data_IF_534400694476
#
_entry.id   IF_534400694476
#
_cell.length_a   1.000
_cell.length_b   1.000
_cell.length_c   1.000
_cell.angle_alpha   90.00
_cell.angle_beta   90.00
_cell.angle_gamma   90.00
#
_symmetry.space_group_name_H-M   'P 1'
#
loop_
_entity.id
_entity.type
_entity.pdbx_description
1 polymer ?
#
# COMPACT_ATOMS: atom_id res chain seq x y z
N UNK A 1 -26.76 34.74 14.16
CA UNK A 1 -26.71 32.75 13.70
C UNK A 1 -26.82 32.86 12.62
N UNK A 2 -25.56 32.77 12.07
CA UNK A 2 -25.13 32.34 10.74
C UNK A 2 -25.17 30.41 10.43
N UNK A 3 -25.90 30.59 9.88
CA UNK A 3 -26.24 29.06 9.45
C UNK A 3 -25.34 29.08 8.56
N UNK A 4 -24.31 27.97 8.30
CA UNK A 4 -23.20 27.77 7.24
C UNK A 4 -24.31 26.64 6.37
N UNK A 5 -24.02 26.58 5.79
CA UNK A 5 -24.67 25.69 4.12
C UNK A 5 -24.27 24.19 4.40
N UNK A 6 -25.12 23.24 4.23
CA UNK A 6 -24.94 22.18 4.45
C UNK A 6 -24.36 21.83 3.12
N UNK A 7 -23.14 20.57 3.41
CA UNK A 7 -22.13 20.20 2.27
C UNK A 7 -23.36 19.70 1.14
N UNK A 8 -23.02 19.79 0.26
CA UNK A 8 -23.91 19.41 -1.16
C UNK A 8 -23.83 17.98 -0.86
N UNK A 9 -24.93 17.56 -1.26
CA UNK A 9 -25.11 15.38 -1.10
C UNK A 9 -24.13 14.72 -1.69
N UNK A 10 -23.25 13.93 -1.06
CA UNK A 10 -21.63 13.56 -1.73
C UNK A 10 -22.61 12.60 -2.79
N UNK A 11 -21.69 12.56 -4.09
CA UNK A 11 -22.43 11.96 -5.04
C UNK A 11 -21.42 10.33 -5.13
N UNK A 12 -22.36 9.51 -4.78
CA UNK A 12 -21.79 8.52 -4.56
C UNK A 12 -21.77 7.87 -5.74
N UNK A 13 -22.24 7.86 -6.64
CA UNK A 13 -22.00 6.93 -7.90
C UNK A 13 -20.75 7.28 -8.27
N UNK A 14 -20.38 8.78 -8.58
CA UNK A 14 -18.89 9.28 -8.42
C UNK A 14 -18.25 8.78 -7.59
N UNK A 15 -18.38 8.87 -6.82
CA UNK A 15 -17.04 8.35 -5.19
C UNK A 15 -16.84 6.69 -5.70
N UNK A 16 -17.92 6.04 -5.84
CA UNK A 16 -17.57 4.46 -6.51
C UNK A 16 -17.01 3.97 -7.77
N UNK A 17 -17.10 4.74 -8.95
CA UNK A 17 -16.84 4.30 -9.89
C UNK A 17 -15.24 5.06 -10.22
N UNK A 18 -14.63 5.91 -8.87
CA UNK A 18 -13.02 6.95 -8.76
C UNK A 18 -12.47 5.48 -8.21
N UNK A 19 -13.24 4.99 -7.01
CA UNK A 19 -12.71 4.18 -5.64
C UNK A 19 -12.12 2.89 -6.75
N UNK A 20 -13.78 2.11 -7.32
CA UNK A 20 -13.12 1.17 -8.31
C UNK A 20 -11.90 0.93 -8.70
N UNK A 21 -11.91 2.30 -9.75
CA UNK A 21 -10.45 2.19 -10.73
C UNK A 21 -9.08 2.96 -10.06
N UNK A 22 -9.19 3.03 -8.96
CA UNK A 22 -8.10 3.27 -7.77
C UNK A 22 -7.42 2.16 -6.98
N UNK A 23 -9.03 0.98 -6.67
CA UNK A 23 -8.93 0.58 -5.17
C UNK A 23 -7.37 -0.59 -5.83
N UNK A 24 -6.78 -1.11 -6.38
CA UNK A 24 -5.77 -1.90 -6.80
C UNK A 24 -4.42 -1.05 -6.27
N UNK A 25 -4.34 0.25 -6.65
CA UNK A 25 -3.24 1.04 -6.40
C UNK A 25 -3.46 1.30 -5.14
N UNK A 26 -4.39 1.37 -3.58
CA UNK A 26 -5.05 1.52 -2.76
C UNK A 26 -4.38 0.89 -1.81
N UNK A 27 -4.87 -0.82 -2.23
CA UNK A 27 -4.64 -2.19 -1.38
C UNK A 27 -3.36 -2.13 -1.63
N UNK A 28 -3.03 -2.29 -3.20
CA UNK A 28 -1.39 -2.61 -3.29
C UNK A 28 -0.34 -1.44 -1.87
N UNK A 29 -0.69 -0.11 -1.68
CA UNK A 29 -0.01 0.57 -0.71
C UNK A 29 -0.20 0.04 0.69
N UNK A 30 -1.35 -0.44 0.68
CA UNK A 30 -1.75 -1.06 1.85
C UNK A 30 -1.39 -2.01 2.29
N UNK A 31 -1.49 -3.55 1.64
CA UNK A 31 -1.40 -5.02 2.23
C UNK A 31 0.31 -4.87 1.73
N UNK A 32 1.05 -3.92 1.33
CA UNK A 32 2.51 -3.67 1.19
C UNK A 32 3.38 -3.11 2.47
N UNK A 33 2.58 -2.90 3.03
CA UNK A 33 2.97 -2.13 4.24
C UNK A 33 2.30 -2.42 5.63
N UNK A 34 1.52 -3.17 5.84
CA UNK A 34 1.03 -3.51 6.79
C UNK A 34 0.93 -5.45 6.60
N UNK A 35 1.42 -5.87 7.79
CA UNK A 35 2.50 -7.23 7.70
C UNK A 35 1.15 -8.06 7.99
N UNK A 36 -0.04 -8.33 8.42
CA UNK A 36 -0.66 -9.08 8.85
C UNK A 36 -2.04 -8.74 7.93
N UNK A 37 -2.52 -9.70 6.81
CA UNK A 37 -3.56 -9.56 5.94
C UNK A 37 -4.86 -9.10 6.94
N UNK A 38 -5.52 -9.74 7.44
CA UNK A 38 -6.86 -9.08 8.78
C UNK A 38 -6.24 -7.45 9.03
N UNK A 39 -5.20 -7.18 9.57
CA UNK A 39 -4.84 -5.94 9.99
C UNK A 39 -4.84 -4.92 8.87
N UNK A 40 -4.53 -5.41 7.82
CA UNK A 40 -4.52 -4.70 6.56
C UNK A 40 -6.02 -4.67 5.40
N UNK A 41 -6.56 -5.49 6.31
CA UNK A 41 -8.13 -5.52 5.35
C UNK A 41 -8.63 -4.36 6.45
N UNK A 42 -8.80 -4.01 7.32
CA UNK A 42 -9.15 -3.34 8.14
C UNK A 42 -8.64 -1.74 8.19
N UNK A 43 -7.31 -1.45 7.82
CA UNK A 43 -6.75 -0.31 7.14
C UNK A 43 -7.54 -0.26 5.79
N UNK A 44 -7.73 -0.95 5.38
CA UNK A 44 -8.25 -0.16 3.78
C UNK A 44 -10.29 -0.12 3.69
N UNK A 45 -10.15 -1.01 5.17
CA UNK A 45 -11.85 -0.65 5.29
C UNK A 45 -12.01 0.64 5.76
N UNK A 46 -11.21 1.31 7.10
CA UNK A 46 -10.83 2.22 7.66
C UNK A 46 -10.59 3.62 6.64
N UNK A 47 -9.87 2.83 5.60
CA UNK A 47 -9.58 4.13 4.47
C UNK A 47 -10.68 4.65 3.75
N UNK A 48 -11.11 3.18 2.97
CA UNK A 48 -12.42 3.46 2.38
C UNK A 48 -13.58 4.85 3.38
N UNK A 49 -13.33 4.46 4.75
CA UNK A 49 -14.58 5.07 5.18
C UNK A 49 -14.07 6.49 5.36
N UNK A 50 -13.09 6.67 5.71
CA UNK A 50 -12.01 8.18 5.60
C UNK A 50 -12.41 8.84 3.96
N UNK A 51 -12.03 7.95 3.18
CA UNK A 51 -12.46 8.70 1.83
C UNK A 51 -13.79 9.34 1.57
N UNK A 52 -14.91 8.09 2.19
CA UNK A 52 -16.07 8.80 2.21
C UNK A 52 -15.96 10.03 2.65
N UNK A 53 -16.18 10.13 3.88
CA UNK A 53 -16.36 11.22 4.78
C UNK A 53 -15.52 12.70 4.09
N UNK A 54 -14.40 12.19 3.36
CA UNK A 54 -13.43 13.60 2.96
C UNK A 54 -13.73 13.78 1.80
N UNK A 55 -14.84 13.26 1.11
CA UNK A 55 -14.96 13.26 -0.18
C UNK A 55 -15.49 14.54 -1.17
N UNK A 56 -16.28 15.44 -0.30
CA UNK A 56 -16.49 16.38 -0.22
C UNK A 56 -15.55 17.67 -0.61
N UNK A 57 -14.40 17.23 0.32
CA UNK A 57 -13.08 17.77 0.26
C UNK A 57 -12.33 17.81 -1.05
N UNK A 58 -12.43 16.78 -1.95
CA UNK A 58 -11.70 16.09 -3.42
C UNK A 58 -12.43 17.13 -4.51
N UNK A 59 -11.08 17.75 -5.15
CA UNK A 59 -11.53 18.97 -6.01
C UNK A 59 -11.60 17.95 -7.28
N UNK A 60 -13.11 17.70 -8.15
CA UNK A 60 -12.94 17.16 -9.33
C UNK A 60 -12.15 17.70 -10.12
N UNK A 61 -11.49 16.85 -11.40
CA UNK A 61 -11.10 17.02 -11.95
C UNK A 61 -9.07 16.88 -11.33
N UNK A 62 -8.93 17.10 -10.50
CA UNK A 62 -7.85 16.53 -9.94
C UNK A 62 -7.30 14.75 -10.08
N UNK A 63 -6.27 14.29 -9.51
CA UNK A 63 -5.78 12.67 -9.92
C UNK A 63 -6.51 12.43 -7.61
N UNK A 64 -7.99 11.64 -7.84
CA UNK A 64 -8.03 11.07 -6.99
C UNK A 64 -7.06 9.99 -6.51
N UNK A 65 -6.75 9.21 -7.35
CA UNK A 65 -5.39 8.50 -7.14
C UNK A 65 -4.38 8.47 -6.10
N UNK A 66 -3.62 9.56 -6.82
CA UNK A 66 -2.99 10.61 -5.59
C UNK A 66 -3.30 11.00 -4.30
N UNK A 67 -4.88 11.81 -4.67
CA UNK A 67 -5.62 12.53 -2.90
C UNK A 67 -5.61 10.59 -1.99
N UNK A 68 -6.25 9.63 -2.62
CA UNK A 68 -6.93 8.29 -2.54
C UNK A 68 -5.53 7.66 -1.31
N UNK A 69 -4.63 7.30 -2.15
CA UNK A 69 -2.95 7.13 -1.92
C UNK A 69 -2.35 8.45 -0.88
N UNK A 70 -2.92 9.63 -0.34
CA UNK A 70 -2.11 10.28 0.33
C UNK A 70 -3.10 9.64 2.00
N UNK A 71 -4.38 9.74 2.08
CA UNK A 71 -5.18 9.02 2.80
C UNK A 71 -4.83 7.88 3.38
N UNK A 72 -4.49 6.86 3.05
CA UNK A 72 -4.03 5.65 2.87
C UNK A 72 -2.72 5.57 3.43
N UNK A 73 -1.82 6.26 3.50
CA UNK A 73 -0.30 6.42 3.92
C UNK A 73 -1.06 6.94 5.26
N UNK A 74 -1.95 7.89 5.74
CA UNK A 74 -2.30 8.61 6.70
C UNK A 74 -2.94 7.14 8.41
N UNK A 75 -3.86 6.51 7.35
CA UNK A 75 -4.53 5.39 7.89
C UNK A 75 -2.88 4.11 8.59
N UNK A 76 -2.38 4.20 7.82
CA UNK A 76 -0.97 2.87 8.05
C UNK A 76 -0.23 3.86 8.56
N UNK A 77 -0.04 5.11 9.00
CA UNK A 77 0.95 5.90 10.11
C UNK A 77 0.22 5.42 11.11
N UNK A 78 -1.03 5.82 11.49
CA UNK A 78 -2.01 5.31 12.12
C UNK A 78 -1.78 4.18 12.58
N UNK A 79 -2.06 3.23 12.15
CA UNK A 79 -2.15 1.50 12.34
C UNK A 79 -0.81 1.41 13.17
N UNK A 80 0.70 1.97 12.55
CA UNK A 80 1.71 1.76 13.33
C UNK A 80 1.84 2.64 14.64
N UNK A 81 1.35 3.95 14.72
CA UNK A 81 1.16 4.61 15.95
C UNK A 81 0.77 4.27 17.00
N UNK A 82 -0.54 3.04 16.59
CA UNK A 82 -1.24 1.98 17.84
C UNK A 82 -1.13 1.05 18.12
N UNK A 83 -0.19 0.18 16.89
CA UNK A 83 0.82 -0.66 17.42
C UNK A 83 1.64 -0.77 18.06
N UNK A 84 2.59 0.76 18.32
CA UNK A 84 3.05 1.47 19.48
C UNK A 84 3.88 0.72 20.54
N UNK A 85 3.69 -0.41 20.91
CA UNK A 85 3.98 -1.32 22.03
C UNK A 85 5.05 -2.36 21.97
N UNK A 86 4.90 -2.90 20.59
CA UNK A 86 4.99 -4.09 20.31
C UNK A 86 6.28 -4.23 19.49
N UNK A 87 6.45 -3.51 18.34
CA UNK A 87 7.16 -3.97 16.92
C UNK A 87 8.16 -2.62 16.16
N UNK A 88 9.13 -2.86 15.79
CA UNK A 88 9.81 -2.24 14.77
C UNK A 88 8.73 -1.66 13.85
N UNK A 89 9.75 -0.60 13.38
CA UNK A 89 8.40 0.32 12.73
C UNK A 89 9.06 0.43 11.14
N UNK A 90 8.83 0.49 10.35
CA UNK A 90 8.87 1.23 8.99
C UNK A 90 8.93 2.75 9.49
N UNK A 91 9.94 3.13 8.74
CA UNK A 91 10.07 4.60 9.23
C UNK A 91 9.10 5.57 8.20
N UNK A 92 8.65 6.90 8.55
CA UNK A 92 7.77 7.43 7.76
C UNK A 92 8.58 7.98 6.39
N UNK A 93 9.99 7.68 6.45
CA UNK A 93 10.54 8.17 5.28
C UNK A 93 10.16 7.48 3.89
N UNK A 94 10.39 5.48 4.65
CA UNK A 94 10.18 4.33 4.07
C UNK A 94 8.71 4.22 3.15
N UNK A 95 7.65 5.13 4.35
CA UNK A 95 6.08 4.95 3.65
C UNK A 95 6.24 5.74 2.66
N UNK A 96 6.54 6.89 2.76
CA UNK A 96 6.33 8.14 2.35
C UNK A 96 6.66 7.92 0.43
N UNK A 97 8.05 7.54 -0.04
CA UNK A 97 8.63 7.06 -0.75
C UNK A 97 8.23 5.87 -1.90
N UNK A 98 7.56 4.76 -1.00
CA UNK A 98 6.39 4.13 -1.52
C UNK A 98 5.40 4.65 -1.90
N UNK A 99 4.81 5.40 -1.39
CA UNK A 99 3.32 6.33 -1.49
C UNK A 99 3.69 7.07 -2.57
N UNK A 100 4.85 8.13 -2.63
CA UNK A 100 5.20 8.55 -3.93
C UNK A 100 5.27 7.84 -4.99
N UNK A 101 6.21 6.96 -5.46
CA UNK A 101 6.36 6.07 -6.32
C UNK A 101 5.68 5.04 -6.60
N UNK A 102 4.45 5.21 -5.87
CA UNK A 102 2.66 4.12 -6.12
C UNK A 102 2.22 5.64 -6.99
N UNK A 103 2.26 6.71 -6.34
CA UNK A 103 1.49 7.80 -6.92
C UNK A 103 1.76 8.73 -8.12
N UNK A 104 2.79 8.23 -8.76
CA UNK A 104 3.54 8.53 -9.83
C UNK A 104 3.20 7.52 -10.97
N UNK A 105 2.99 6.27 -10.68
CA UNK A 105 3.13 5.63 -11.30
C UNK A 105 1.73 5.49 -12.35
N UNK A 106 2.33 5.43 -13.73
CA UNK A 106 0.78 5.76 -14.57
C UNK A 106 0.82 4.65 -15.57
N UNK A 107 1.57 3.68 -15.27
CA UNK A 107 1.40 2.48 -15.65
C UNK A 107 0.28 1.72 -15.77
N UNK A 108 -0.05 0.75 -17.20
CA UNK A 108 -0.75 -0.63 -17.24
C UNK A 108 -0.90 -1.76 -16.21
N UNK A 109 -2.07 -2.02 -15.45
CA UNK A 109 -1.96 -2.43 -14.58
C UNK A 109 -1.15 -4.82 -15.56
N UNK A 110 -0.87 -4.50 -16.37
CA UNK A 110 -0.36 -5.66 -16.89
C UNK A 110 1.32 -5.37 -17.08
N UNK A 111 1.37 -4.47 -17.55
CA UNK A 111 3.15 -4.15 -17.65
C UNK A 111 3.49 -4.12 -16.02
N UNK A 112 2.65 -3.80 -15.43
CA UNK A 112 3.18 -3.98 -14.06
C UNK A 112 3.07 -5.38 -13.48
N UNK A 113 2.44 -6.38 -13.70
CA UNK A 113 2.05 -7.34 -13.48
C UNK A 113 3.20 -8.42 -13.72
N UNK A 114 3.47 -7.57 -15.37
CA UNK A 114 4.83 -8.55 -15.64
C UNK A 114 6.23 -8.14 -15.38
N UNK A 115 6.53 -7.02 -15.14
CA UNK A 115 7.41 -6.63 -14.74
C UNK A 115 7.75 -6.97 -13.02
N UNK A 116 7.29 -6.97 -12.66
CA UNK A 116 7.15 -7.85 -11.15
C UNK A 116 7.38 -9.10 -11.06
N UNK A 117 6.40 -9.65 -11.90
CA UNK A 117 7.00 -11.36 -12.37
C UNK A 117 8.36 -11.55 -12.35
N UNK A 118 8.88 -10.99 -13.80
CA UNK A 118 9.89 -10.69 -13.78
C UNK A 118 11.51 -10.39 -12.61
N UNK A 119 10.50 -9.25 -11.72
CA UNK A 119 11.69 -9.36 -10.62
C UNK A 119 11.50 -9.85 -9.74
N UNK A 120 10.36 -10.60 -9.16
CA UNK A 120 10.12 -11.94 -8.52
C UNK A 120 10.98 -13.18 -8.85
N UNK A 121 10.91 -13.64 -10.21
CA UNK A 121 11.50 -14.52 -10.61
C UNK A 121 13.01 -13.94 -10.71
N UNK A 122 14.09 -12.86 -10.17
CA UNK A 122 15.21 -12.62 -10.06
C UNK A 122 15.60 -12.25 -8.56
N UNK A 123 14.52 -13.05 -7.73
CA UNK A 123 15.05 -13.20 -6.27
C UNK A 123 15.52 -14.45 -5.77
N UNK A 124 16.75 -13.93 -4.89
CA UNK A 124 17.37 -15.53 -4.53
C UNK A 124 16.50 -16.07 -3.08
N UNK A 125 16.50 -17.38 -3.34
CA UNK A 125 15.69 -18.42 -2.77
C UNK A 125 15.35 -18.15 -1.77
N UNK A 126 15.92 -17.63 -0.59
CA UNK A 126 15.28 -17.23 0.63
C UNK A 126 14.83 -16.35 0.72
N UNK A 127 15.03 -15.52 -0.76
CA UNK A 127 13.63 -13.78 -0.55
C UNK A 127 12.69 -14.38 -0.89
N UNK A 128 12.84 -15.64 -2.06
CA UNK A 128 11.77 -15.52 -2.78
C UNK A 128 10.88 -16.65 -2.14
N UNK A 129 11.42 -17.58 -0.67
CA UNK A 129 10.69 -18.16 0.55
C UNK A 129 10.10 -17.32 1.16
N UNK A 130 10.68 -15.78 1.59
CA UNK A 130 9.90 -14.87 2.80
C UNK A 130 8.62 -14.21 1.84
N UNK A 131 8.71 -13.92 0.46
CA UNK A 131 7.89 -13.45 -0.13
C UNK A 131 6.63 -14.48 -0.32
N UNK A 132 6.86 -15.74 -0.42
CA UNK A 132 5.79 -16.71 -0.48
C UNK A 132 5.28 -17.41 0.92
N UNK A 133 5.56 -17.73 1.70
CA UNK A 133 5.44 -17.40 2.70
C UNK A 133 4.38 -16.13 3.30
N UNK A 134 4.50 -14.91 3.09
CA UNK A 134 4.16 -13.62 3.80
C UNK A 134 2.87 -13.46 2.47
N UNK A 135 3.15 -13.61 0.98
CA UNK A 135 1.73 -13.52 0.64
C UNK A 135 1.26 -14.17 -0.29
N UNK A 136 1.58 -15.88 -0.52
CA UNK A 136 0.68 -17.03 -1.04
C UNK A 136 0.49 -17.50 0.44
N UNK A 137 0.82 -18.18 1.38
CA UNK A 137 0.79 -19.04 2.47
C UNK A 137 -0.57 -17.85 3.56
N UNK A 138 0.11 -16.49 3.42
CA UNK A 138 -0.69 -15.78 3.69
C UNK A 138 -0.40 -15.69 5.69
N UNK A 139 1.31 -15.97 6.12
CA UNK A 139 1.60 -15.91 7.35
C UNK A 139 1.86 -14.81 7.74
N UNK A 140 1.55 -14.32 9.25
CA UNK A 140 1.82 -13.01 9.77
C UNK A 140 3.37 -13.44 10.26
N UNK A 141 4.13 -12.11 10.12
CA UNK A 141 5.35 -11.66 10.34
C UNK A 141 5.88 -12.55 11.99
N UNK A 142 4.95 -12.63 12.77
CA UNK A 142 5.65 -13.50 13.87
C UNK A 142 5.13 -14.84 13.49
N UNK A 143 4.46 -15.59 12.67
CA UNK A 143 4.71 -17.16 12.24
C UNK A 143 6.28 -17.12 11.52
N UNK A 144 6.34 -16.46 10.51
CA UNK A 144 7.68 -16.32 9.63
C UNK A 144 8.63 -16.43 10.81
N UNK A 145 8.99 -15.68 11.32
CA UNK A 145 10.10 -15.38 12.29
C UNK A 145 9.80 -16.88 13.19
N UNK A 146 8.91 -17.45 14.05
CA UNK A 146 9.08 -19.15 14.85
C UNK A 146 9.69 -19.69 13.35
N UNK A 147 9.27 -19.47 11.95
CA UNK A 147 9.45 -20.73 11.25
C UNK A 147 11.14 -20.55 10.83
N UNK A 148 11.81 -19.86 10.75
CA UNK A 148 12.99 -19.14 10.32
C UNK A 148 13.94 -18.72 11.55
N UNK A 149 13.37 -19.37 12.53
CA UNK A 149 13.96 -19.11 13.78
C UNK A 149 14.85 -17.61 14.41
N UNK A 150 14.09 -16.80 13.80
CA UNK A 150 14.62 -15.10 13.51
C UNK A 150 13.35 -14.22 14.39
N UNK A 151 13.77 -13.22 14.77
CA UNK A 151 12.96 -12.12 15.55
C UNK A 151 11.62 -11.80 14.46
N UNK A 152 10.54 -11.23 14.75
CA UNK A 152 9.59 -10.55 13.83
C UNK A 152 10.20 -9.07 13.64
N UNK A 153 10.99 -8.27 14.74
CA UNK A 153 11.54 -7.12 13.68
C UNK A 153 12.87 -7.55 12.67
N UNK A 154 13.73 -8.43 12.65
CA UNK A 154 14.29 -9.48 11.85
C UNK A 154 13.50 -9.27 10.28
N UNK A 155 12.78 -10.07 10.36
CA UNK A 155 11.84 -10.16 8.98
C UNK A 155 10.73 -9.22 8.75
N UNK A 156 10.42 -8.24 9.39
CA UNK A 156 10.07 -6.69 9.35
C UNK A 156 11.60 -6.27 8.19
N UNK A 157 12.37 -6.07 9.08
CA UNK A 157 13.62 -5.10 7.84
C UNK A 157 13.48 -5.65 6.85
N UNK A 158 13.75 -7.25 6.74
CA UNK A 158 13.99 -7.72 5.16
C UNK A 158 12.47 -7.82 4.44
N UNK A 159 11.74 -7.66 4.79
CA UNK A 159 10.40 -7.82 4.22
C UNK A 159 10.29 -5.97 3.48
N UNK A 160 10.77 -5.01 4.36
CA UNK A 160 10.68 -3.86 4.25
C UNK A 160 11.95 -3.46 2.96
N UNK A 161 13.34 -3.77 3.18
CA UNK A 161 14.46 -3.76 2.26
C UNK A 161 13.80 -4.98 1.12
N UNK A 162 13.08 -5.95 0.81
CA UNK A 162 12.90 -6.61 -0.11
C UNK A 162 11.47 -5.45 -1.04
N UNK A 163 10.73 -5.38 -0.30
CA UNK A 163 10.11 -4.06 -1.34
C UNK A 163 10.64 -3.07 -1.96
N UNK A 164 11.41 -2.45 -1.04
CA UNK A 164 12.24 -1.40 -1.55
C UNK A 164 13.00 -1.25 -3.09
N UNK A 165 13.61 -2.72 -2.75
CA UNK A 165 14.34 -3.56 -4.04
C UNK A 165 13.63 -4.15 -5.21
N UNK A 166 12.19 -4.40 -5.02
CA UNK A 166 10.97 -4.96 -6.07
C UNK A 166 10.65 -4.14 -6.50
N UNK A 167 10.52 -2.64 -5.62
CA UNK A 167 9.73 -1.54 -6.47
C UNK A 167 10.62 -1.07 -7.43
N UNK A 168 12.13 -0.79 -6.78
CA UNK A 168 13.24 -0.41 -7.73
C UNK A 168 13.48 -0.91 -9.31
N UNK A 169 13.21 -2.30 -9.11
CA UNK A 169 13.38 -3.36 -10.27
C UNK A 169 12.25 -2.95 -11.20
N UNK A 170 10.98 -2.98 -10.50
CA UNK A 170 9.53 -2.53 -11.78
C UNK A 170 10.09 -1.22 -11.90
N UNK A 171 10.29 -0.41 -11.71
CA UNK A 171 10.41 0.82 -11.87
C UNK A 171 11.42 0.96 -13.32
N UNK A 172 12.40 0.37 -12.94
CA UNK A 172 13.54 0.53 -13.90
C UNK A 172 13.35 -0.52 -14.90
N UNK A 173 12.58 -1.47 -15.31
CA UNK A 173 11.58 -2.21 -16.39
C UNK A 173 10.71 -1.53 -16.96
N UNK A 174 9.47 -1.19 -15.94
CA UNK A 174 8.93 0.01 -16.77
C UNK A 174 9.30 1.00 -17.46
N UNK A 175 10.58 1.26 -17.04
CA UNK A 175 11.07 2.99 -17.69
C UNK A 175 12.02 2.21 -19.10
N UNK A 176 13.07 0.99 -19.36
CA UNK A 176 12.99 0.39 -20.00
C UNK A 176 12.46 -0.54 -21.12
N UNK A 177 10.85 -0.19 -20.96
CA UNK A 177 9.79 -0.42 -22.30
C UNK A 177 9.45 0.76 -22.54
N UNK A 178 10.02 1.97 -22.33
CA UNK A 178 9.25 2.89 -23.13
C UNK A 178 10.16 2.98 -24.52
N UNK A 179 9.18 3.11 -25.54
CA UNK A 179 10.27 4.07 -26.79
C UNK A 179 10.72 5.15 -26.31
#
# INVERSE_FOLDING_TARGET
MSSSPLPPPIDGENFTRLLLQNQRRIAGLIFSLVPRGADADDVMQETCAVMWRKFGEFQPGTDFGAWALRIARFQVMGYYNRQRRAQARLSDETIESLATTLAEARWEASDRAEALRTCVGQLKEREFALVQRRYSADESVDEIAAHLGSTADAVYKALSRLHVRLLACVNSKLRAAQP
#
